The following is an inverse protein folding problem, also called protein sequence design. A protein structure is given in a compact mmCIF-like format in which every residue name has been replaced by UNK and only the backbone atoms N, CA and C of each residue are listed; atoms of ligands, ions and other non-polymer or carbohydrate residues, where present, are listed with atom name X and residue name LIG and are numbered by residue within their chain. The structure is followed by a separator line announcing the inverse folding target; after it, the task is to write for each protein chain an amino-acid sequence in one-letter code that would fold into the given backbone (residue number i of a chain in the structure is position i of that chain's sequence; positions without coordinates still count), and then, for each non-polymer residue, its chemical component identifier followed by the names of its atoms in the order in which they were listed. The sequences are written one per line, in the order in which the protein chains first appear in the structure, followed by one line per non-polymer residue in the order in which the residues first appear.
data_IF_047307218224
#
_entry.id   IF_047307218224
#
_cell.length_a   1.000
_cell.length_b   1.000
_cell.length_c   1.000
_cell.angle_alpha   90.00
_cell.angle_beta   90.00
_cell.angle_gamma   90.00
#
_symmetry.space_group_name_H-M   'P 1'
#
loop_
_entity.id
_entity.type
_entity.pdbx_description
1 polymer ?
#
# COMPACT_ATOMS: atom_id res chain seq x y z
N UNK A 1 4.10 -52.85 57.52
CA UNK A 1 4.78 -53.04 55.96
C UNK A 1 4.22 -52.49 54.97
N UNK A 2 4.35 -51.73 54.55
CA UNK A 2 3.73 -51.19 53.82
C UNK A 2 4.44 -51.32 52.15
N UNK A 3 3.09 -51.63 51.30
CA UNK A 3 3.18 -52.71 50.33
C UNK A 3 3.88 -52.08 49.14
N UNK A 4 5.37 -52.10 48.23
CA UNK A 4 5.29 -51.10 47.39
C UNK A 4 4.72 -51.37 45.88
N UNK A 5 3.68 -51.91 45.73
CA UNK A 5 3.40 -52.13 44.22
C UNK A 5 2.18 -51.35 43.54
N UNK A 6 1.98 -50.20 44.75
CA UNK A 6 1.07 -49.45 44.43
C UNK A 6 1.74 -48.14 43.65
N UNK A 7 2.42 -47.69 44.20
CA UNK A 7 3.55 -46.06 43.26
C UNK A 7 3.90 -46.53 41.76
N UNK A 8 3.94 -47.64 41.55
CA UNK A 8 3.98 -47.54 39.50
C UNK A 8 3.29 -47.65 38.62
N UNK A 9 1.57 -47.82 39.27
CA UNK A 9 0.61 -47.41 38.24
C UNK A 9 0.72 -46.36 38.15
N UNK A 10 0.56 -45.24 39.11
CA UNK A 10 0.24 -44.17 39.08
C UNK A 10 0.82 -43.06 38.64
N UNK A 11 2.24 -43.13 38.42
CA UNK A 11 3.11 -42.25 37.65
C UNK A 11 2.81 -42.67 36.26
N UNK A 12 2.81 -43.63 35.21
CA UNK A 12 2.53 -44.01 33.91
C UNK A 12 1.11 -43.59 33.44
N UNK A 13 -0.22 -43.38 34.10
CA UNK A 13 -1.19 -42.86 34.29
C UNK A 13 -1.52 -41.05 33.94
N UNK A 14 -0.12 -40.91 34.63
CA UNK A 14 -0.08 -38.74 34.75
C UNK A 14 0.88 -38.79 33.37
N UNK A 15 1.61 -39.43 33.06
CA UNK A 15 2.23 -39.25 31.98
C UNK A 15 1.78 -39.58 30.74
N UNK A 16 0.87 -40.66 30.74
CA UNK A 16 0.01 -40.86 29.51
C UNK A 16 -0.99 -39.62 29.18
N UNK A 17 -1.68 -39.08 29.91
CA UNK A 17 -2.62 -38.32 30.57
C UNK A 17 -1.93 -36.96 29.70
N UNK A 18 -0.53 -36.19 30.15
CA UNK A 18 0.51 -35.22 29.55
C UNK A 18 0.21 -35.61 27.96
N UNK A 19 0.53 -36.64 27.50
CA UNK A 19 0.98 -36.56 25.82
C UNK A 19 -0.45 -36.63 25.11
N UNK A 20 -1.54 -37.15 25.55
CA UNK A 20 -3.28 -36.48 25.04
C UNK A 20 -3.42 -35.16 25.44
N UNK A 21 -2.61 -34.53 26.03
CA UNK A 21 -3.26 -32.79 25.96
C UNK A 21 -2.56 -31.79 25.15
N UNK A 22 -1.35 -32.27 25.00
CA UNK A 22 -0.52 -31.80 24.04
C UNK A 22 -0.57 -31.63 22.60
N UNK A 23 -1.53 -32.41 21.90
CA UNK A 23 -1.84 -32.72 20.38
C UNK A 23 -3.18 -32.05 20.27
N UNK A 24 -3.50 -31.31 21.47
CA UNK A 24 -5.13 -30.43 21.14
C UNK A 24 -4.66 -28.78 20.47
N UNK A 25 -3.65 -28.46 20.22
CA UNK A 25 -2.92 -26.81 20.22
C UNK A 25 -2.80 -26.74 19.00
N UNK A 26 -2.79 -27.36 18.25
CA UNK A 26 -2.16 -26.83 16.71
C UNK A 26 -3.10 -26.74 15.47
N UNK A 27 -4.38 -25.97 15.96
CA UNK A 27 -5.62 -25.92 14.98
C UNK A 27 -6.05 -24.75 14.30
N UNK A 28 -5.56 -23.75 14.64
CA UNK A 28 -6.79 -22.76 14.71
C UNK A 28 -5.68 -21.21 14.04
N UNK A 29 -5.20 -21.36 12.74
CA UNK A 29 -4.90 -20.06 12.07
C UNK A 29 -4.85 -19.79 10.54
N UNK A 30 -5.23 -20.70 9.97
CA UNK A 30 -5.02 -20.75 8.30
C UNK A 30 -6.26 -20.54 7.61
N UNK A 31 -7.41 -21.00 8.48
CA UNK A 31 -8.99 -20.67 7.77
C UNK A 31 -9.32 -19.39 7.42
N UNK A 32 -9.10 -18.11 8.56
CA UNK A 32 -9.19 -17.32 9.09
C UNK A 32 -8.92 -16.30 7.97
N UNK A 33 -7.40 -16.34 7.52
CA UNK A 33 -6.70 -15.42 6.58
C UNK A 33 -8.00 -15.20 5.26
N UNK A 34 -7.66 -16.94 4.96
CA UNK A 34 -8.64 -16.95 3.32
C UNK A 34 -9.80 -16.19 3.67
N UNK A 35 -10.64 -16.14 4.48
CA UNK A 35 -12.06 -15.63 4.92
C UNK A 35 -11.53 -14.20 4.52
N UNK A 36 -10.99 -13.45 5.27
CA UNK A 36 -10.63 -12.26 5.11
C UNK A 36 -10.25 -11.62 3.84
N UNK A 37 -9.37 -12.44 3.16
CA UNK A 37 -8.99 -12.08 1.48
C UNK A 37 -10.19 -12.38 0.64
N UNK A 38 -11.08 -13.10 0.75
CA UNK A 38 -12.51 -13.77 0.08
C UNK A 38 -13.38 -12.79 0.67
N UNK A 39 -13.43 -12.00 1.79
CA UNK A 39 -13.93 -10.97 2.13
C UNK A 39 -13.66 -9.28 1.26
N UNK A 40 -12.27 -9.19 1.30
CA UNK A 40 -11.68 -8.04 0.88
C UNK A 40 -11.84 -8.05 -1.18
N UNK A 41 -11.72 -9.04 -1.67
CA UNK A 41 -11.88 -9.50 -2.68
C UNK A 41 -13.40 -9.55 -3.44
N UNK A 42 -14.07 -9.99 -2.63
CA UNK A 42 -16.13 -9.87 -2.82
C UNK A 42 -16.33 -8.28 -2.69
N UNK A 43 -15.76 -7.37 -1.55
CA UNK A 43 -16.13 -6.04 -2.04
C UNK A 43 -15.76 -5.18 -2.75
N UNK A 44 -14.20 -5.66 -3.72
CA UNK A 44 -13.57 -4.91 -4.68
C UNK A 44 -13.94 -5.55 -6.12
N UNK A 45 -14.30 -6.51 -6.30
CA UNK A 45 -14.27 -7.27 -7.66
C UNK A 45 -16.23 -7.28 -8.13
N UNK A 46 -17.13 -7.07 -6.35
CA UNK A 46 -18.54 -7.09 -6.62
C UNK A 46 -18.82 -5.67 -7.31
N UNK A 47 -19.57 -5.63 -8.85
CA UNK A 47 -19.94 -4.61 -9.33
C UNK A 47 -20.92 -3.74 -8.88
N UNK A 48 -20.81 -2.45 -8.00
CA UNK A 48 -21.99 -2.25 -7.42
C UNK A 48 -22.21 -0.96 -8.38
N UNK A 49 -23.72 -0.77 -8.37
CA UNK A 49 -24.67 0.42 -8.96
C UNK A 49 -24.85 0.95 -7.56
N UNK A 50 -24.43 2.46 -8.32
CA UNK A 50 -25.03 3.69 -7.58
C UNK A 50 -26.50 3.35 -7.86
N UNK A 51 -27.77 3.95 -6.82
CA UNK A 51 -28.96 3.65 -7.07
C UNK A 51 -29.21 4.77 -8.34
N UNK A 52 -30.59 4.38 -8.81
CA UNK A 52 -31.19 5.34 -9.82
C UNK A 52 -31.22 7.13 -9.75
N UNK A 53 -31.22 7.18 -8.13
CA UNK A 53 -31.42 8.75 -7.77
C UNK A 53 -29.51 9.14 -6.84
N UNK A 54 -29.06 8.41 -7.21
CA UNK A 54 -27.62 9.11 -7.17
C UNK A 54 -27.11 10.05 -7.88
N UNK A 55 -26.62 11.04 -7.53
CA UNK A 55 -26.25 12.18 -8.36
C UNK A 55 -24.82 12.60 -7.71
N UNK A 56 -23.64 12.35 -8.70
CA UNK A 56 -22.61 12.71 -8.58
C UNK A 56 -22.47 14.32 -8.27
N UNK A 57 -22.04 14.19 -6.79
CA UNK A 57 -21.33 15.49 -6.35
C UNK A 57 -20.06 15.89 -6.28
N UNK A 58 -19.56 17.15 -6.93
CA UNK A 58 -18.40 17.25 -7.13
C UNK A 58 -17.42 16.98 -5.86
N UNK A 59 -17.83 17.41 -4.91
CA UNK A 59 -17.54 17.45 -3.30
C UNK A 59 -16.85 15.41 -3.13
N UNK A 60 -17.77 14.89 -3.78
CA UNK A 60 -17.11 13.43 -3.09
C UNK A 60 -16.13 13.37 -4.03
N UNK A 61 -15.55 14.26 -4.75
CA UNK A 61 -14.08 13.83 -5.84
C UNK A 61 -14.43 13.55 -7.17
N UNK A 62 -15.72 13.59 -7.31
CA UNK A 62 -16.57 13.19 -8.35
C UNK A 62 -15.83 13.87 -9.71
N UNK A 63 -15.03 13.96 -11.02
CA UNK A 63 -14.94 14.97 -11.48
C UNK A 63 -15.89 14.12 -13.57
N UNK A 64 -16.75 14.53 -13.80
CA UNK A 64 -17.53 14.40 -14.71
C UNK A 64 -16.16 14.61 -16.22
N UNK A 65 -15.64 13.44 -16.83
CA UNK A 65 -15.09 13.82 -18.16
C UNK A 65 -15.77 13.11 -19.27
N UNK A 66 -15.51 14.10 -20.43
CA UNK A 66 -16.45 13.93 -21.21
C UNK A 66 -15.53 12.67 -22.25
N UNK A 67 -16.25 11.34 -22.17
CA UNK A 67 -15.31 10.29 -23.04
C UNK A 67 -14.88 10.11 -24.04
N UNK A 68 -15.35 11.42 -24.93
CA UNK A 68 -14.79 11.56 -26.22
C UNK A 68 -13.62 12.81 -25.70
N UNK A 69 -13.48 13.51 -24.65
CA UNK A 69 -11.92 14.15 -24.61
C UNK A 69 -11.11 13.35 -24.12
N UNK A 70 -10.43 12.66 -24.63
CA UNK A 70 -9.11 11.59 -23.86
C UNK A 70 -7.60 12.75 -23.39
N UNK A 71 -7.75 13.62 -23.65
CA UNK A 71 -7.11 14.75 -23.98
C UNK A 71 -6.26 14.96 -22.57
N UNK A 72 -7.07 15.06 -21.63
CA UNK A 72 -6.82 15.17 -20.27
C UNK A 72 -5.39 14.30 -19.51
N UNK A 73 -6.27 12.58 -20.51
CA UNK A 73 -5.45 11.67 -20.01
C UNK A 73 -4.25 11.39 -20.44
N UNK A 74 -3.64 12.15 -21.82
CA UNK A 74 -2.53 11.81 -22.80
C UNK A 74 -1.95 13.36 -23.21
N UNK A 75 -2.48 14.54 -22.03
CA UNK A 75 -1.75 15.51 -22.24
C UNK A 75 -0.06 15.27 -21.28
N UNK A 76 0.93 14.69 -22.10
CA UNK A 76 2.26 15.24 -22.21
C UNK A 76 2.38 16.31 -22.33
N UNK A 77 2.76 17.36 -21.38
CA UNK A 77 3.20 18.29 -21.64
C UNK A 77 4.41 18.79 -21.31
N UNK A 78 5.12 18.01 -22.05
CA UNK A 78 6.74 17.93 -22.04
C UNK A 78 7.09 19.42 -23.14
N UNK A 79 6.82 20.37 -22.27
CA UNK A 79 6.99 22.15 -22.62
C UNK A 79 8.62 22.21 -22.22
N UNK A 80 9.64 21.32 -22.45
CA UNK A 80 10.95 21.79 -22.07
C UNK A 80 11.09 22.84 -22.98
N UNK A 81 11.13 24.14 -22.25
CA UNK A 81 11.22 25.56 -23.23
C UNK A 81 12.77 25.52 -22.79
N UNK A 82 13.98 25.00 -23.42
CA UNK A 82 14.96 25.38 -23.99
C UNK A 82 15.22 26.55 -23.90
N UNK A 83 16.14 27.35 -22.84
CA UNK A 83 16.48 28.31 -22.46
C UNK A 83 17.69 28.54 -23.36
N UNK A 84 17.72 29.30 -24.64
CA UNK A 84 18.86 29.41 -25.21
C UNK A 84 20.63 30.29 -24.74
N UNK A 85 21.17 29.85 -23.84
CA UNK A 85 22.56 29.94 -24.18
C UNK A 85 23.30 29.82 -25.09
N UNK A 86 23.69 31.12 -25.76
CA UNK A 86 24.67 31.25 -26.79
C UNK A 86 26.18 30.76 -26.38
N UNK A 87 27.11 30.02 -26.70
CA UNK A 87 28.34 29.77 -26.49
C UNK A 87 28.95 29.49 -27.68
N UNK A 88 29.67 30.51 -28.43
CA UNK A 88 30.21 30.40 -29.69
C UNK A 88 31.48 29.30 -29.75
N UNK A 89 31.56 28.21 -30.39
CA UNK A 89 32.82 27.92 -31.13
C UNK A 89 32.73 26.85 -32.10
N UNK A 90 33.29 27.11 -33.20
CA UNK A 90 33.58 26.53 -34.63
C UNK A 90 34.03 25.61 -34.64
N UNK A 91 33.29 24.30 -35.28
CA UNK A 91 34.72 24.34 -36.26
C UNK A 91 33.95 22.69 -36.94
N UNK A 92 34.13 22.26 -37.99
CA UNK A 92 33.91 21.26 -39.24
C UNK A 92 33.12 19.73 -39.01
N UNK A 93 31.75 19.73 -39.82
CA UNK A 93 32.43 19.37 -41.20
C UNK A 93 32.28 17.50 -40.90
N UNK A 94 31.14 16.76 -40.76
CA UNK A 94 31.04 16.23 -42.10
C UNK A 94 29.25 15.01 -42.11
N UNK A 95 28.79 15.41 -42.97
CA UNK A 95 27.69 14.64 -43.46
C UNK A 95 27.57 13.07 -43.21
N UNK A 96 26.75 12.37 -42.67
CA UNK A 96 25.90 11.30 -43.51
C UNK A 96 24.28 11.16 -43.14
N UNK A 97 23.43 11.25 -44.05
CA UNK A 97 21.99 11.53 -43.96
C UNK A 97 21.59 9.89 -43.46
N UNK A 98 20.73 9.71 -43.00
CA UNK A 98 19.64 8.80 -42.63
C UNK A 98 18.55 8.88 -42.50
N UNK A 99 17.59 8.71 -43.43
CA UNK A 99 16.20 8.68 -43.21
C UNK A 99 15.27 7.66 -42.70
N UNK A 100 14.58 7.90 -41.70
CA UNK A 100 13.66 6.80 -40.79
C UNK A 100 12.40 7.69 -41.33
N UNK A 101 11.58 6.87 -41.36
CA UNK A 101 10.05 7.25 -41.45
C UNK A 101 8.91 7.58 -40.28
N UNK A 102 8.34 8.56 -40.70
CA UNK A 102 7.27 9.05 -39.73
C UNK A 102 6.35 8.61 -39.69
N UNK A 103 5.64 7.63 -38.81
CA UNK A 103 4.65 6.75 -38.58
C UNK A 103 2.96 7.39 -38.32
N UNK A 104 2.36 8.55 -38.87
CA UNK A 104 1.27 9.13 -38.56
C UNK A 104 0.31 8.29 -38.86
N UNK A 105 0.00 7.75 -37.71
CA UNK A 105 -1.22 7.16 -37.27
C UNK A 105 -3.07 7.67 -37.14
N UNK A 106 -3.25 8.29 -37.77
CA UNK A 106 -4.46 8.59 -38.37
C UNK A 106 -5.53 7.69 -37.97
N UNK A 107 -5.91 7.15 -36.91
CA UNK A 107 -7.09 6.19 -36.50
C UNK A 107 -8.62 7.10 -37.16
N UNK A 108 -9.01 6.79 -37.87
CA UNK A 108 -10.67 7.17 -38.48
C UNK A 108 -11.63 7.38 -37.28
N UNK A 109 -12.64 8.16 -37.44
CA UNK A 109 -13.20 8.66 -36.65
C UNK A 109 -14.50 7.69 -37.06
N UNK A 110 -15.07 6.52 -36.62
CA UNK A 110 -16.47 6.17 -36.78
C UNK A 110 -17.58 6.92 -36.94
N UNK A 111 -18.40 7.06 -37.80
CA UNK A 111 -19.29 8.20 -37.66
C UNK A 111 -20.64 7.09 -37.13
N UNK A 112 -21.94 7.62 -36.94
CA UNK A 112 -23.41 6.71 -36.73
C UNK A 112 -23.52 6.36 -35.24
N UNK A 113 -24.44 6.95 -34.29
CA UNK A 113 -25.66 6.81 -34.90
C UNK A 113 -26.61 7.40 -33.85
N UNK A 114 -27.35 8.32 -34.61
CA UNK A 114 -28.65 9.54 -33.50
C UNK A 114 -29.68 8.46 -33.46
N UNK A 115 -30.19 8.16 -32.22
CA UNK A 115 -31.46 7.42 -32.26
C UNK A 115 -32.22 8.29 -30.53
N UNK A 116 -32.69 9.61 -31.12
CA UNK A 116 -33.82 10.48 -30.57
C UNK A 116 -35.01 9.39 -29.45
N UNK A 117 -34.97 9.88 -28.79
CA UNK A 117 -36.58 9.88 -27.98
C UNK A 117 -36.98 10.82 -26.67
N UNK A 118 -37.89 11.18 -26.96
CA UNK A 118 -38.73 12.61 -26.15
C UNK A 118 -39.00 12.22 -24.55
N UNK A 119 -39.21 13.66 -23.90
CA UNK A 119 -39.27 13.47 -22.66
C UNK A 119 -40.70 12.93 -21.89
N UNK A 120 -41.11 12.75 -20.90
CA UNK A 120 -42.42 13.01 -20.34
C UNK A 120 -41.85 13.85 -18.32
N UNK A 121 -42.26 14.87 -18.43
CA UNK A 121 -42.55 15.42 -17.26
C UNK A 121 -43.30 14.49 -15.90
N UNK A 122 -43.17 15.45 -15.03
CA UNK A 122 -43.09 14.56 -13.89
C UNK A 122 -44.81 14.69 -13.16
N UNK A 123 -44.92 13.50 -12.07
CA UNK A 123 -45.86 13.14 -10.61
C UNK A 123 -45.31 13.62 -9.28
N UNK A 124 -46.41 14.16 -9.05
CA UNK A 124 -45.95 14.69 -7.57
C UNK A 124 -46.56 14.10 -6.69
N UNK A 125 -45.60 14.07 -5.43
CA UNK A 125 -46.67 13.94 -3.96
C UNK A 125 -46.23 12.18 -3.60
N UNK A 126 -46.39 12.23 -2.59
CA UNK A 126 -46.43 12.49 -1.29
C UNK A 126 -45.95 11.34 -0.17
N UNK A 127 -45.65 12.14 1.08
CA UNK A 127 -45.54 12.25 2.23
C UNK A 127 -44.84 10.68 3.05
N UNK A 128 -43.72 11.47 3.65
CA UNK A 128 -43.40 10.96 5.18
C UNK A 128 -44.47 9.94 5.81
N UNK A 129 -43.64 8.91 6.09
CA UNK A 129 -43.92 8.24 7.95
C UNK A 129 -42.85 7.73 8.55
N UNK A 130 -41.98 8.80 9.43
CA UNK A 130 -41.26 8.55 10.67
C UNK A 130 -41.77 7.33 11.82
N UNK A 131 -40.60 6.41 11.32
CA UNK A 131 -40.30 5.63 12.93
C UNK A 131 -39.70 5.76 13.53
N UNK A 132 -39.29 6.41 14.51
CA UNK A 132 -38.73 6.21 15.63
C UNK A 132 -38.17 4.76 15.93
N UNK A 133 -37.53 3.87 16.76
CA UNK A 133 -37.37 3.50 17.61
C UNK A 133 -36.04 2.89 18.36
N UNK A 134 -35.92 3.85 19.38
CA UNK A 134 -34.75 4.25 20.29
C UNK A 134 -35.16 2.92 21.02
N UNK A 135 -33.76 1.99 21.24
CA UNK A 135 -33.93 0.80 22.36
C UNK A 135 -32.73 1.43 22.52
N UNK A 136 -32.18 2.15 24.15
CA UNK A 136 -31.00 1.40 25.14
C UNK A 136 -31.46 0.84 25.48
N UNK A 137 -30.62 -0.38 25.72
CA UNK A 137 -30.25 -1.08 26.71
C UNK A 137 -28.77 -1.73 26.93
N UNK A 138 -28.25 -1.73 27.92
CA UNK A 138 -27.28 -2.38 29.37
C UNK A 138 -26.29 -3.13 28.20
N UNK A 139 -25.07 -2.77 28.47
CA UNK A 139 -23.57 -3.60 28.68
C UNK A 139 -23.70 -4.77 29.49
N UNK A 140 -23.40 -5.39 28.78
CA UNK A 140 -22.36 -7.05 30.03
C UNK A 140 -21.05 -7.44 29.54
N UNK A 141 -20.29 -7.02 30.50
CA UNK A 141 -19.03 -7.25 29.91
C UNK A 141 -18.69 -9.15 29.73
N UNK A 142 -17.73 -9.58 29.11
CA UNK A 142 -16.81 -10.55 28.44
C UNK A 142 -16.85 -10.24 26.74
N UNK A 143 -15.43 -10.34 26.45
CA UNK A 143 -14.45 -10.66 26.61
C UNK A 143 -12.91 -10.31 26.54
N UNK A 144 -11.92 -10.91 27.25
CA UNK A 144 -10.77 -10.47 26.90
C UNK A 144 -10.32 -11.05 25.76
N UNK A 145 -10.28 -9.96 24.38
CA UNK A 145 -9.44 -10.67 23.20
C UNK A 145 -8.23 -10.98 23.33
N UNK A 146 -8.32 -11.84 22.86
CA UNK A 146 -6.55 -12.55 22.75
C UNK A 146 -6.02 -11.71 21.61
N UNK A 147 -5.94 -10.34 21.17
CA UNK A 147 -5.40 -9.31 20.57
C UNK A 147 -4.30 -8.62 21.09
N UNK A 148 -3.61 -8.84 22.29
CA UNK A 148 -2.23 -7.70 22.85
C UNK A 148 -1.00 -8.47 23.15
N UNK A 149 -1.15 -10.15 22.67
CA UNK A 149 0.12 -10.76 22.91
C UNK A 149 1.15 -10.48 21.79
N UNK A 150 1.28 -9.78 20.65
CA UNK A 150 2.00 -9.38 19.38
C UNK A 150 2.82 -8.24 20.06
N UNK A 151 2.17 -6.96 20.54
CA UNK A 151 2.36 -5.61 20.35
C UNK A 151 2.94 -5.46 21.25
N UNK A 152 3.61 -6.02 22.06
CA UNK A 152 4.89 -6.10 23.56
C UNK A 152 5.61 -6.12 22.88
N UNK A 153 6.09 -6.89 21.76
CA UNK A 153 7.40 -7.47 21.53
C UNK A 153 7.94 -6.33 20.48
N UNK A 154 6.97 -5.52 19.38
CA UNK A 154 7.04 -5.27 18.28
C UNK A 154 7.93 -3.83 18.66
N UNK A 155 7.09 -3.24 20.03
CA UNK A 155 7.17 -1.77 20.69
C UNK A 155 8.74 -1.93 20.58
N UNK A 156 9.47 -2.67 21.47
CA UNK A 156 10.68 -3.28 21.70
C UNK A 156 11.74 -2.86 20.80
N UNK A 157 11.63 -3.48 19.50
CA UNK A 157 12.60 -3.71 18.60
C UNK A 157 12.41 -2.49 17.66
N UNK A 158 11.16 -1.67 18.02
CA UNK A 158 10.99 -0.09 16.86
C UNK A 158 11.55 0.72 17.90
N UNK A 159 11.70 0.58 19.15
CA UNK A 159 12.13 1.66 19.68
C UNK A 159 13.90 1.72 19.27
N UNK A 160 14.61 0.08 19.26
CA UNK A 160 15.62 0.12 18.86
C UNK A 160 16.67 0.97 17.87
N UNK A 161 15.48 1.16 16.43
CA UNK A 161 15.85 1.94 15.71
C UNK A 161 16.52 3.65 16.08
N UNK A 162 17.47 4.31 15.75
CA UNK A 162 18.04 5.44 15.69
C UNK A 162 18.14 6.56 14.60
N UNK A 163 17.95 7.20 14.52
CA UNK A 163 17.12 7.94 13.14
C UNK A 163 18.81 8.81 13.11
N UNK A 164 19.24 8.93 12.32
CA UNK A 164 20.50 9.41 11.72
C UNK A 164 20.48 10.22 10.49
N UNK A 165 21.22 11.69 11.18
CA UNK A 165 21.31 12.89 9.90
C UNK A 165 20.26 14.05 10.27
N UNK A 166 20.52 14.81 9.32
CA UNK A 166 19.27 16.12 9.06
C UNK A 166 17.88 14.77 8.07
N UNK A 167 16.83 15.35 8.76
CA UNK A 167 15.60 15.54 8.08
C UNK A 167 15.60 16.15 6.39
N UNK A 168 15.21 15.29 5.79
CA UNK A 168 14.94 16.01 4.06
C UNK A 168 13.64 16.08 3.95
N UNK A 169 12.83 16.98 2.99
CA UNK A 169 11.46 16.70 2.64
C UNK A 169 11.30 15.56 1.24
N UNK A 170 10.24 14.50 1.47
CA UNK A 170 10.40 13.61 0.54
C UNK A 170 8.90 13.62 0.00
N UNK A 171 8.68 13.22 -1.48
CA UNK A 171 6.96 12.68 -1.55
C UNK A 171 6.85 10.84 -1.11
N UNK A 172 5.82 11.11 -0.62
CA UNK A 172 5.64 9.63 -0.43
C UNK A 172 4.16 9.45 -1.02
N UNK A 173 4.30 7.94 -1.74
CA UNK A 173 2.84 7.11 -2.31
C UNK A 173 2.63 6.20 -1.55
N UNK A 174 1.85 4.98 -1.96
CA UNK A 174 2.00 3.79 -1.94
C UNK A 174 1.36 3.05 -2.65
N UNK A 175 1.88 1.91 -2.94
CA UNK A 175 1.45 0.23 -3.57
C UNK A 175 1.18 -0.51 -2.92
N UNK A 176 0.51 -1.67 -3.41
CA UNK A 176 0.10 -2.98 -3.31
C UNK A 176 0.97 -4.16 -2.80
N UNK A 177 1.07 -4.96 -2.11
CA UNK A 177 2.38 -5.87 -1.87
C UNK A 177 2.56 -6.46 -3.38
N UNK A 178 1.06 -6.72 -3.70
CA UNK A 178 1.00 -7.57 -5.57
C UNK A 178 1.82 -6.54 -6.29
N UNK A 179 2.42 -5.10 -6.30
CA UNK A 179 2.64 -4.74 -7.09
C UNK A 179 4.72 -4.84 -7.02
N UNK A 180 4.74 -5.66 -5.91
CA UNK A 180 6.43 -6.08 -6.12
C UNK A 180 7.13 -7.47 -5.76
N UNK A 181 6.44 -8.52 -7.10
CA UNK A 181 6.79 -9.68 -6.85
C UNK A 181 8.18 -9.95 -6.89
N UNK A 182 9.40 -9.10 -7.32
CA UNK A 182 10.70 -8.97 -7.60
C UNK A 182 11.49 -7.65 -7.62
N UNK A 183 11.48 -7.74 -5.72
CA UNK A 183 12.34 -6.34 -5.22
C UNK A 183 13.86 -6.44 -5.84
N UNK A 184 13.99 -5.19 -6.05
CA UNK A 184 14.96 -5.08 -6.92
C UNK A 184 16.35 -5.05 -6.40
N UNK A 185 16.07 -5.16 -4.92
CA UNK A 185 17.56 -4.95 -4.24
C UNK A 185 18.26 -6.14 -3.96
N UNK A 186 17.71 -7.53 -4.49
CA UNK A 186 17.88 -8.69 -4.39
C UNK A 186 18.15 -9.07 -5.73
N UNK A 187 19.57 -9.95 -6.11
CA UNK A 187 19.47 -10.62 -7.50
C UNK A 187 18.68 -11.43 -7.76
N UNK A 188 18.02 -12.57 -6.88
CA UNK A 188 17.27 -13.46 -6.88
C UNK A 188 16.15 -13.45 -5.49
N UNK A 189 15.77 -12.55 -5.75
CA UNK A 189 14.66 -12.46 -4.35
C UNK A 189 13.54 -13.87 -4.26
N UNK A 190 13.82 -14.61 -2.88
CA UNK A 190 12.51 -15.26 -2.32
C UNK A 190 11.73 -14.73 -1.48
N UNK A 191 11.67 -13.78 -1.57
CA UNK A 191 10.31 -12.61 -0.56
C UNK A 191 10.06 -12.23 -1.16
N UNK A 192 8.97 -11.43 -0.82
CA UNK A 192 8.62 -10.14 -1.45
C UNK A 192 7.75 -9.44 -0.87
N UNK A 193 7.43 -7.93 -0.56
CA UNK A 193 6.72 -6.89 0.50
C UNK A 193 5.36 -7.70 0.55
N UNK A 194 4.37 -7.76 1.27
CA UNK A 194 3.12 -7.72 1.93
C UNK A 194 2.80 -6.76 2.04
N UNK A 195 1.42 -6.43 1.71
CA UNK A 195 0.65 -5.06 2.22
C UNK A 195 0.42 -4.69 4.11
N UNK A 196 1.31 -5.66 4.36
CA UNK A 196 1.75 -5.70 6.15
C UNK A 196 2.95 -5.33 5.88
N UNK A 197 3.73 -5.22 5.58
CA UNK A 197 4.88 -4.99 5.57
C UNK A 197 5.72 -3.58 5.46
N UNK A 198 6.50 -3.69 6.12
CA UNK A 198 7.44 -2.08 6.10
C UNK A 198 8.93 -1.85 5.74
N UNK A 199 8.25 -1.87 4.38
CA UNK A 199 9.71 -1.51 3.38
C UNK A 199 9.10 -0.15 2.21
N UNK A 200 9.86 -0.04 1.46
CA UNK A 200 9.89 1.16 0.47
C UNK A 200 10.36 0.73 -0.68
N UNK A 201 9.76 1.49 -1.63
CA UNK A 201 10.81 1.66 -3.17
C UNK A 201 10.99 2.80 -3.37
N UNK A 202 12.25 3.54 -3.83
CA UNK A 202 12.76 4.54 -3.93
C UNK A 202 13.02 4.86 -5.12
N UNK A 203 12.47 6.20 -6.03
CA UNK A 203 12.57 6.55 -7.09
C UNK A 203 13.96 6.19 -8.11
N UNK A 204 13.90 5.18 -9.05
CA UNK A 204 14.65 4.70 -9.80
C UNK A 204 15.89 5.55 -10.29
N UNK A 205 15.69 6.67 -10.91
CA UNK A 205 16.52 7.65 -11.61
C UNK A 205 15.91 9.50 -11.26
N UNK A 206 18.16 9.86 -11.45
CA UNK A 206 17.73 10.81 -11.38
C UNK A 206 17.87 11.35 -9.83
N UNK A 207 17.59 10.39 -8.86
CA UNK A 207 17.98 11.04 -7.27
C UNK A 207 19.20 10.29 -7.04
N UNK A 208 20.04 11.03 -7.03
CA UNK A 208 21.80 11.00 -6.89
C UNK A 208 21.83 10.63 -5.15
N UNK A 209 21.57 11.59 -4.37
CA UNK A 209 21.54 10.98 -2.76
C UNK A 209 20.81 9.97 -2.40
N UNK A 210 20.27 8.78 -3.31
CA UNK A 210 18.75 8.02 -3.15
C UNK A 210 19.75 7.05 -1.38
N UNK A 211 18.86 7.00 -0.89
CA UNK A 211 19.06 5.64 0.33
C UNK A 211 19.54 4.17 -0.31
N UNK A 212 20.36 3.52 0.11
CA UNK A 212 21.01 2.40 -0.73
C UNK A 212 20.44 0.91 -0.15
N UNK A 213 20.05 0.21 -1.25
CA UNK A 213 19.31 -1.31 -0.98
C UNK A 213 20.04 -1.79 0.75
N UNK A 214 18.49 -2.14 1.41
CA UNK A 214 18.43 -3.04 2.82
C UNK A 214 19.32 -1.62 3.91
N UNK A 215 19.28 -0.23 3.80
CA UNK A 215 19.23 0.99 4.42
C UNK A 215 17.28 1.07 5.34
N UNK A 216 17.55 1.05 6.56
CA UNK A 216 15.96 2.06 7.02
C UNK A 216 16.26 3.33 6.66
N UNK A 217 15.07 3.39 6.85
CA UNK A 217 14.74 5.08 6.95
C UNK A 217 13.33 5.33 7.57
N UNK A 218 13.81 6.53 8.78
CA UNK A 218 12.43 6.87 8.66
C UNK A 218 12.17 7.88 8.24
N UNK A 219 10.37 7.64 8.62
CA UNK A 219 9.64 8.95 7.67
C UNK A 219 8.93 9.53 8.95
N UNK A 220 8.53 10.86 8.86
CA UNK A 220 7.37 11.57 9.37
C UNK A 220 6.95 12.65 9.26
N UNK A 221 5.65 12.33 8.90
CA UNK A 221 4.54 13.22 8.93
C UNK A 221 4.53 14.70 9.56
N UNK A 222 4.39 13.98 11.16
CA UNK A 222 4.54 15.40 12.08
C UNK A 222 5.81 14.46 13.03
N UNK A 223 6.42 15.57 13.98
CA UNK A 223 7.30 15.36 15.29
C UNK A 223 6.70 13.90 15.86
N UNK A 224 5.17 13.76 15.95
CA UNK A 224 4.79 12.16 16.94
C UNK A 224 4.68 11.36 15.98
N UNK A 225 4.85 11.34 14.78
CA UNK A 225 4.36 10.39 13.79
C UNK A 225 5.36 9.79 12.83
N UNK A 226 5.58 8.93 12.93
CA UNK A 226 7.22 8.39 12.27
C UNK A 226 6.64 7.21 12.10
N UNK A 227 7.58 6.36 11.12
CA UNK A 227 6.98 4.70 10.84
C UNK A 227 9.17 4.75 10.02
N UNK A 228 9.72 3.18 10.68
CA UNK A 228 10.70 2.78 10.18
C UNK A 228 10.49 2.01 9.15
N UNK A 229 10.70 2.22 7.66
CA UNK A 229 10.89 1.30 6.60
C UNK A 229 12.57 0.56 6.07
N UNK A 230 12.38 -0.37 5.55
CA UNK A 230 13.52 -1.09 4.84
C UNK A 230 13.31 -1.03 3.28
N UNK A 231 14.78 0.09 2.70
CA UNK A 231 14.59 0.00 1.41
C UNK A 231 14.61 -1.13 0.61
N UNK A 232 14.08 -1.84 -0.32
CA UNK A 232 13.69 -3.69 -0.99
C UNK A 232 13.70 -3.18 -2.35
N UNK A 233 13.16 -1.80 -3.11
CA UNK A 233 12.59 -1.90 -4.80
C UNK A 233 13.69 -0.56 -4.94
N UNK A 234 13.29 -0.58 -6.26
CA UNK A 234 13.44 0.81 -6.96
C UNK A 234 11.86 0.89 -7.35
N UNK A 235 11.30 2.49 -7.50
CA UNK A 235 10.33 2.74 -8.28
C UNK A 235 10.59 3.16 -9.47
N UNK A 236 10.05 2.52 -10.46
CA UNK A 236 10.01 3.22 -12.15
C UNK A 236 8.75 3.68 -12.53
N UNK A 237 8.05 3.88 -11.69
CA UNK A 237 6.94 4.72 -11.87
C UNK A 237 7.15 6.25 -10.84
N UNK A 238 8.03 6.49 -10.44
CA UNK A 238 8.11 8.03 -9.84
C UNK A 238 8.80 8.37 -10.86
N UNK A 239 8.45 9.99 -10.44
CA UNK A 239 9.01 11.25 -10.82
C UNK A 239 10.66 11.04 -10.80
N UNK A 240 11.03 11.15 -12.25
CA UNK A 240 12.45 11.03 -12.66
C UNK A 240 13.06 12.55 -11.49
N UNK A 241 14.28 12.23 -11.42
CA UNK A 241 14.90 13.29 -10.43
C UNK A 241 14.31 13.29 -9.39
N UNK A 242 13.09 13.03 -8.96
CA UNK A 242 12.48 13.74 -7.50
C UNK A 242 12.84 12.58 -6.23
N UNK A 243 12.50 13.07 -5.14
CA UNK A 243 12.45 12.55 -4.01
C UNK A 243 11.98 11.61 -3.45
N UNK A 244 11.37 10.65 -4.21
CA UNK A 244 10.07 9.97 -3.99
C UNK A 244 10.60 8.49 -3.13
N UNK A 245 9.25 8.30 -2.28
CA UNK A 245 9.17 7.16 -1.33
C UNK A 245 8.55 6.20 -1.41
N UNK A 246 8.04 5.22 -2.31
CA UNK A 246 6.39 4.72 -2.47
C UNK A 246 6.85 3.48 -1.41
N UNK A 247 5.40 3.61 -0.69
CA UNK A 247 5.36 2.59 0.85
C UNK A 247 4.67 1.32 0.30
N UNK A 248 4.79 0.80 1.29
CA UNK A 248 4.04 -0.45 1.33
C UNK A 248 2.64 0.17 2.51
N UNK A 249 1.23 -0.55 1.75
CA UNK A 249 0.12 0.19 2.63
C UNK A 249 0.08 0.30 4.14
N UNK A 250 0.77 -0.69 5.21
CA UNK A 250 0.90 -0.47 6.32
C UNK A 250 1.76 0.45 6.88
N UNK A 251 2.90 0.39 6.06
CA UNK A 251 3.96 1.79 6.87
C UNK A 251 3.34 3.34 5.88
N UNK A 252 2.51 3.40 5.14
CA UNK A 252 2.12 4.58 4.70
C UNK A 252 0.57 4.91 5.32
N UNK A 253 -0.13 4.07 6.37
CA UNK A 253 -0.88 4.27 7.01
C UNK A 253 -0.57 4.55 8.34
N UNK A 254 0.35 4.58 8.74
CA UNK A 254 1.11 4.74 10.21
C UNK A 254 1.14 6.50 9.83
N UNK A 255 1.23 7.31 8.68
CA UNK A 255 1.52 8.38 8.31
C UNK A 255 0.53 9.12 7.87
N UNK A 256 -0.09 8.67 6.91
CA UNK A 256 -2.21 9.60 6.68
C UNK A 256 -2.82 7.83 5.86
N UNK A 257 -3.89 8.02 5.83
CA UNK A 257 -4.81 7.35 5.70
C UNK A 257 -4.65 7.10 3.70
N UNK A 258 -5.01 6.31 3.18
CA UNK A 258 -4.69 6.01 2.03
C UNK A 258 -5.46 6.27 0.96
N UNK A 259 -6.51 7.03 1.26
CA UNK A 259 -7.35 7.94 0.71
C UNK A 259 -6.55 9.31 -0.03
N UNK A 260 -5.79 9.83 0.80
CA UNK A 260 -4.68 10.46 0.56
C UNK A 260 -3.64 10.81 -0.33
N UNK A 261 -3.63 9.38 -0.58
CA UNK A 261 -2.62 9.44 -2.22
C UNK A 261 -1.42 9.39 -2.14
N UNK A 262 -0.81 10.74 -1.35
CA UNK A 262 0.31 11.58 -2.06
C UNK A 262 0.54 12.37 -0.87
N UNK A 263 1.92 12.46 0.00
CA UNK A 263 2.35 13.57 0.82
C UNK A 263 3.49 14.17 0.86
N UNK A 264 3.94 14.93 1.06
CA UNK A 264 5.36 15.17 1.64
C UNK A 264 5.48 14.98 3.41
N UNK A 265 6.38 14.76 3.63
CA UNK A 265 7.18 14.04 5.32
C UNK A 265 8.48 14.08 4.70
N UNK A 266 8.93 14.19 5.98
CA UNK A 266 10.28 14.57 6.26
C UNK A 266 11.34 13.21 6.51
N UNK A 267 12.11 12.56 5.56
CA UNK A 267 12.86 11.58 5.87
C UNK A 267 14.00 11.99 6.29
N UNK A 268 14.54 11.18 6.66
CA UNK A 268 15.97 10.72 7.24
C UNK A 268 16.64 9.05 7.28
N UNK A 269 18.04 8.92 7.21
CA UNK A 269 18.16 7.29 7.59
C UNK A 269 18.29 6.91 8.96
N UNK A 270 17.74 5.55 9.27
CA UNK A 270 17.91 4.54 10.58
C UNK A 270 18.91 4.12 10.29
N UNK A 271 19.38 3.73 11.39
CA UNK A 271 20.31 2.52 12.34
C UNK A 271 19.31 1.37 11.83
N UNK A 272 19.66 0.06 11.80
CA UNK A 272 19.64 -0.82 11.77
C UNK A 272 19.09 -1.44 13.15
N UNK A 273 17.53 -2.44 13.32
CA UNK A 273 17.47 -2.91 14.48
C UNK A 273 17.99 -4.02 15.26
N UNK A 274 17.59 -3.49 16.62
CA UNK A 274 18.40 -4.41 17.65
C UNK A 274 17.87 -5.88 17.44
N UNK A 275 16.79 -6.31 16.99
CA UNK A 275 15.73 -7.49 16.68
C UNK A 275 15.65 -7.41 15.00
N UNK A 276 15.50 -8.94 14.31
CA UNK A 276 15.03 -9.05 13.41
C UNK A 276 13.56 -9.63 12.87
N UNK A 277 12.55 -8.56 11.92
CA UNK A 277 10.91 -9.43 11.88
C UNK A 277 10.82 -9.52 10.30
N UNK A 278 11.32 -10.68 9.98
CA UNK A 278 11.58 -10.88 8.33
C UNK A 278 10.02 -10.77 7.88
N UNK A 279 8.69 -11.16 8.39
CA UNK A 279 7.55 -10.38 8.08
C UNK A 279 7.06 -9.07 7.73
N UNK A 280 8.55 -8.36 8.45
CA UNK A 280 7.97 -6.58 8.58
C UNK A 280 9.14 -6.30 7.50
N UNK A 281 9.95 -7.16 7.19
CA UNK A 281 11.36 -6.51 6.31
C UNK A 281 12.01 -7.50 5.74
N UNK A 282 11.62 -8.42 5.48
CA UNK A 282 12.44 -8.90 4.21
C UNK A 282 13.49 -9.85 5.08
N UNK A 283 14.19 -10.64 4.33
CA UNK A 283 15.40 -11.61 5.14
C UNK A 283 16.27 -10.66 5.10
N UNK A 284 17.50 -10.89 5.91
CA UNK A 284 18.83 -10.24 6.49
C UNK A 284 19.50 -10.17 5.09
N UNK A 285 20.31 -9.08 4.72
CA UNK A 285 20.82 -9.13 3.63
C UNK A 285 22.75 -8.93 3.76
#
# INVERSE_FOLDING_TARGET
MSNPTYRRNTLALVLAAFFLLSNLVLGTSALDLRSFHDSLEARYTRAHSLGDNYQFDPRDGWQTVNASNLQYKYDDQGGDELDGRDEDEELAEDTEETEEPYYNSTLAVRADKKKATNPKKPAKSSKASKVSSKSKAKAKPKSKSAASSVTSNLGSIINSFKAVGKPEPVTITWYTGHDLENPSCWSNPTWAPTDASFACALTLEGWTTRPKCFKFLELCSTVKQCVFVRVVDSCAGCKKGSKHVDLTQAAFKQLAGLDQGLLTVNMRQATDPDGWLENLWGPKA
#
